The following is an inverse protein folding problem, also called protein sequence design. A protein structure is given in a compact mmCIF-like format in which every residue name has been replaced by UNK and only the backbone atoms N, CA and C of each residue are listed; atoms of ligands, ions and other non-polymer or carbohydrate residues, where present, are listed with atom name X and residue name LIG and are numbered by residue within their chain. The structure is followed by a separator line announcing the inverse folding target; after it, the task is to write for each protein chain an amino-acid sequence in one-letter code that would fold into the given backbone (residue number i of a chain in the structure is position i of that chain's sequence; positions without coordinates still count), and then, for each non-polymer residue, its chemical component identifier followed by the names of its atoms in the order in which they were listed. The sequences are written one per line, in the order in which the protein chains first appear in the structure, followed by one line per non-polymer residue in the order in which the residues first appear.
data_IF_115075846051
#
_entry.id   IF_115075846051
#
_cell.length_a   1.000
_cell.length_b   1.000
_cell.length_c   1.000
_cell.angle_alpha   90.00
_cell.angle_beta   90.00
_cell.angle_gamma   90.00
#
_symmetry.space_group_name_H-M   'P 1'
#
loop_
_entity.id
_entity.type
_entity.pdbx_description
1 polymer ?
#
# COMPACT_ATOMS: atom_id res chain seq x y z
N UNK A 1 -10.77 -6.69 -12.71
CA UNK A 1 -10.65 -4.95 -12.26
C UNK A 1 -9.27 -4.68 -11.78
N UNK A 2 -8.55 -3.71 -13.01
CA UNK A 2 -6.89 -3.62 -12.72
C UNK A 2 -7.18 -2.23 -12.15
N UNK A 3 -6.80 -2.40 -11.02
CA UNK A 3 -6.56 -0.88 -10.37
C UNK A 3 -5.10 -0.41 -10.20
N UNK A 4 -4.63 0.82 -10.46
CA UNK A 4 -3.24 1.17 -9.81
C UNK A 4 -3.35 1.95 -8.49
N UNK A 5 -2.24 1.51 -7.81
CA UNK A 5 -2.20 2.32 -6.51
C UNK A 5 -1.07 3.38 -6.31
N UNK A 6 -1.20 4.58 -5.40
CA UNK A 6 0.01 5.36 -5.56
C UNK A 6 0.54 5.13 -4.06
N UNK A 7 1.07 4.87 -3.22
CA UNK A 7 1.43 5.22 -1.79
C UNK A 7 2.45 5.91 -1.45
N UNK A 8 2.60 6.71 -2.29
CA UNK A 8 3.68 8.12 -2.53
C UNK A 8 3.69 8.93 -1.00
N UNK A 9 4.55 8.94 -0.15
CA UNK A 9 4.26 9.64 1.16
C UNK A 9 6.17 10.50 1.57
N UNK A 10 5.88 11.24 1.77
CA UNK A 10 7.08 12.36 2.37
C UNK A 10 8.12 11.16 2.70
N UNK A 11 9.14 11.57 2.83
CA UNK A 11 10.52 11.38 3.68
C UNK A 11 10.21 10.71 4.75
N UNK A 12 10.95 9.74 5.41
CA UNK A 12 10.62 9.23 6.64
C UNK A 12 11.67 9.86 7.53
N UNK A 13 11.22 10.54 8.90
CA UNK A 13 12.24 11.65 9.86
C UNK A 13 13.48 11.22 9.77
N UNK A 14 14.27 12.05 10.37
CA UNK A 14 16.04 12.44 10.13
C UNK A 14 16.64 11.73 9.13
N UNK A 15 16.13 11.97 7.97
CA UNK A 15 16.09 11.72 6.72
C UNK A 15 16.66 10.11 6.20
N UNK A 16 15.61 9.37 6.95
CA UNK A 16 15.24 7.85 7.01
C UNK A 16 14.78 7.81 5.68
N UNK A 17 14.90 6.60 4.38
CA UNK A 17 14.70 6.08 3.44
C UNK A 17 13.66 5.46 3.69
N UNK A 18 12.07 4.87 2.97
CA UNK A 18 11.27 3.78 2.91
C UNK A 18 11.81 2.84 2.50
N UNK A 19 11.92 1.63 3.17
CA UNK A 19 12.88 0.51 2.75
C UNK A 19 11.60 -1.07 2.11
N UNK A 20 10.24 -0.88 2.50
CA UNK A 20 9.40 -1.95 2.17
C UNK A 20 8.18 -1.10 2.38
N UNK A 21 7.04 -1.49 1.55
CA UNK A 21 5.89 -1.09 0.95
C UNK A 21 4.71 -2.46 1.60
N UNK A 22 3.92 -2.56 2.30
CA UNK A 22 3.60 -3.94 2.48
C UNK A 22 1.55 -2.82 1.99
N UNK A 23 1.15 -3.86 0.77
CA UNK A 23 -0.49 -3.60 0.40
C UNK A 23 -1.43 -4.57 1.00
N UNK A 24 -2.01 -4.19 1.41
CA UNK A 24 -3.06 -5.49 2.15
C UNK A 24 -4.51 -4.84 1.21
N UNK A 25 -5.31 -5.40 0.24
CA UNK A 25 -6.21 -4.87 -0.82
C UNK A 25 -7.14 -5.72 -0.29
N UNK A 26 -7.73 -5.84 0.80
CA UNK A 26 -8.83 -5.97 1.46
C UNK A 26 -10.05 -7.03 1.01
N UNK A 27 -8.75 -7.77 -0.18
CA UNK A 27 -9.60 -9.07 -0.84
C UNK A 27 -8.79 -10.51 -0.41
N UNK A 28 -7.81 -10.20 0.83
CA UNK A 28 -7.20 -11.26 1.30
C UNK A 28 -6.08 -11.42 0.37
N UNK A 29 -5.23 -10.81 -0.53
CA UNK A 29 -4.04 -10.83 -1.56
C UNK A 29 -3.51 -9.52 -0.07
N UNK A 30 -2.29 -9.69 -0.13
CA UNK A 30 -1.25 -9.18 0.45
C UNK A 30 0.26 -8.98 -0.58
N UNK A 31 0.45 -7.78 -0.96
CA UNK A 31 1.98 -7.76 -1.54
C UNK A 31 3.13 -6.76 -1.09
N UNK A 32 4.36 -7.34 -1.08
CA UNK A 32 5.31 -6.50 -0.60
C UNK A 32 6.30 -6.11 -1.88
N UNK A 33 7.06 -4.49 -1.50
CA UNK A 33 8.10 -4.58 -2.32
C UNK A 33 8.29 -3.29 -2.25
N UNK A 34 9.78 -2.58 -2.80
CA UNK A 34 10.34 -1.18 -2.38
C UNK A 34 9.80 0.01 -3.26
N UNK A 35 8.66 -0.55 -4.16
CA UNK A 35 7.59 0.66 -4.42
C UNK A 35 6.85 0.88 -3.77
N UNK A 36 6.71 2.52 -3.99
CA UNK A 36 5.40 2.93 -3.58
C UNK A 36 3.80 2.90 -4.92
N UNK A 37 4.43 2.30 -5.65
CA UNK A 37 3.37 2.18 -7.06
C UNK A 37 3.24 1.01 -7.48
N UNK A 38 2.08 0.25 -7.14
CA UNK A 38 1.66 -1.33 -7.29
C UNK A 38 0.26 -1.24 -8.11
N UNK A 39 -0.01 -2.02 -9.20
CA UNK A 39 -1.12 -2.63 -9.78
C UNK A 39 -1.60 -3.89 -9.05
N UNK A 40 -3.22 -3.85 -8.69
CA UNK A 40 -3.84 -4.67 -7.98
C UNK A 40 -5.12 -5.33 -9.19
N UNK A 41 -5.38 -6.77 -8.98
CA UNK A 41 -6.39 -6.96 -10.26
C UNK A 41 -7.45 -7.68 -9.13
N UNK A 42 -8.48 -7.06 -9.37
CA UNK A 42 -9.55 -7.28 -7.76
C UNK A 42 -11.01 -8.10 -8.66
N UNK A 43 -10.89 -9.60 -8.38
CA UNK A 43 -11.59 -10.29 -9.01
C UNK A 43 -13.51 -9.85 -9.02
N UNK A 44 -13.92 -9.42 -7.90
CA UNK A 44 -14.98 -9.18 -7.35
C UNK A 44 -15.12 -7.28 -7.52
N UNK A 45 -16.26 -7.11 -7.79
CA UNK A 45 -16.85 -5.60 -7.73
C UNK A 45 -17.18 -5.32 -6.86
N UNK A 46 -17.06 -4.30 -5.74
CA UNK A 46 -17.43 -3.73 -4.70
C UNK A 46 -16.88 -2.97 -3.86
N UNK A 47 -16.90 -2.76 -2.73
CA UNK A 47 -16.23 -1.51 -2.29
C UNK A 47 -15.07 -2.39 -0.94
N UNK A 48 -13.48 -2.19 -1.51
CA UNK A 48 -12.78 -3.00 -0.58
C UNK A 48 -12.53 -1.63 0.47
N UNK A 49 -11.76 -2.01 1.25
CA UNK A 49 -10.56 -1.69 2.50
C UNK A 49 -8.89 -2.04 2.07
N UNK A 50 -8.46 -0.59 1.22
CA UNK A 50 -6.83 -1.03 0.92
C UNK A 50 -5.90 -0.06 2.14
N UNK A 51 -5.24 -1.16 2.58
CA UNK A 51 -4.27 -0.71 3.91
C UNK A 51 -2.57 -0.70 3.30
N UNK A 52 -1.95 0.17 3.71
CA UNK A 52 -0.77 0.62 3.34
C UNK A 52 0.13 0.81 4.50
N UNK A 53 1.08 -0.58 4.56
CA UNK A 53 1.86 -0.42 5.81
C UNK A 53 3.34 -0.13 5.13
N UNK A 54 4.10 0.78 5.67
CA UNK A 54 5.71 1.30 5.51
C UNK A 54 6.64 0.78 6.22
N UNK A 55 7.71 0.46 5.92
CA UNK A 55 8.92 0.21 7.15
C UNK A 55 10.02 1.09 6.18
N UNK A 56 10.67 1.64 7.56
CA UNK A 56 11.82 2.64 7.19
C UNK A 56 13.28 1.92 7.36
N UNK A 57 14.25 2.70 6.71
CA UNK A 57 15.46 1.98 7.13
C UNK A 57 15.89 1.94 8.61
N UNK A 58 15.29 2.33 9.35
CA UNK A 58 15.66 2.31 10.94
C UNK A 58 14.49 1.05 11.81
N UNK A 59 13.19 0.39 10.36
CA UNK A 59 12.88 -0.86 11.05
C UNK A 59 11.12 0.24 12.00
N UNK A 60 11.43 0.81 11.54
CA UNK A 60 10.35 1.59 12.15
C UNK A 60 9.07 1.80 10.78
N UNK A 61 7.54 1.41 11.66
CA UNK A 61 6.67 1.25 10.56
C UNK A 61 5.45 2.30 10.60
N UNK A 62 4.72 2.68 9.35
CA UNK A 62 3.75 3.37 9.69
C UNK A 62 2.50 2.69 8.72
N UNK A 63 1.22 3.28 9.05
CA UNK A 63 0.18 2.62 8.19
C UNK A 63 -0.86 3.46 7.94
N UNK A 64 -1.31 3.38 6.65
CA UNK A 64 -3.00 4.10 6.12
C UNK A 64 -3.89 3.17 5.62
N UNK A 65 -5.43 3.59 5.91
CA UNK A 65 -6.23 2.97 5.33
C UNK A 65 -7.09 3.97 4.37
N UNK A 66 -7.81 3.13 3.12
CA UNK A 66 -8.43 4.07 2.08
C UNK A 66 -9.20 2.86 1.48
N UNK A 67 -10.72 3.74 1.57
CA UNK A 67 -11.72 2.83 1.21
C UNK A 67 -11.68 3.17 -0.26
N UNK A 68 -11.67 1.87 -1.08
CA UNK A 68 -11.73 1.88 -2.82
C UNK A 68 -13.15 0.95 -3.24
N UNK A 69 -14.13 2.39 -3.82
CA UNK A 69 -14.85 1.60 -4.52
C UNK A 69 -14.21 0.92 -6.27
N UNK A 70 -14.17 -0.77 -6.26
CA UNK A 70 -13.97 -1.52 -7.55
C UNK A 70 -15.66 -1.86 -8.33
N UNK A 71 -15.68 -0.87 -9.43
CA UNK A 71 -16.60 -1.05 -10.42
C UNK A 71 -16.10 -1.43 -12.02
#
# INVERSE_FOLDING_TARGET
MNVQFNGTQPPAPAGRTITLYEWNFGDGIIETGASALVGHVFETAGTVTVTLTVTDSAGATATTSKTVSVS
#
